data_IF_571802977392
#
_entry.id   IF_571802977392
#
_cell.length_a   1.000
_cell.length_b   1.000
_cell.length_c   1.000
_cell.angle_alpha   90.00
_cell.angle_beta   90.00
_cell.angle_gamma   90.00
#
_symmetry.space_group_name_H-M   'P 1'
#
loop_
_entity.id
_entity.type
_entity.pdbx_description
1 polymer ?
#
# COMPACT_ATOMS: atom_id res chain seq x y z
N UNK A 1 4.24 15.78 69.42
CA UNK A 1 3.94 15.35 68.07
C UNK A 1 3.83 16.09 67.54
N UNK A 2 4.66 15.71 66.11
CA UNK A 2 4.56 16.47 64.71
C UNK A 2 5.63 16.09 64.07
N UNK A 3 6.01 14.53 63.40
CA UNK A 3 6.97 14.60 62.58
C UNK A 3 6.83 13.72 61.75
N UNK A 4 5.75 14.19 60.44
CA UNK A 4 5.01 12.93 59.71
C UNK A 4 4.26 14.05 58.48
N UNK A 5 5.33 14.48 57.74
CA UNK A 5 4.28 15.01 56.42
C UNK A 5 5.56 15.43 55.59
N UNK A 6 6.93 15.07 55.55
CA UNK A 6 7.89 14.94 54.49
C UNK A 6 7.86 13.99 53.57
N UNK A 7 7.33 12.83 53.77
CA UNK A 7 7.56 11.70 52.90
C UNK A 7 7.03 11.43 52.13
N UNK A 8 5.68 11.87 52.13
CA UNK A 8 4.67 11.91 50.81
C UNK A 8 5.14 12.54 49.21
N UNK A 9 5.69 13.54 49.61
CA UNK A 9 5.88 14.79 49.01
C UNK A 9 7.14 13.50 47.67
N UNK A 10 8.14 13.43 47.91
CA UNK A 10 9.10 12.40 47.30
C UNK A 10 8.59 11.21 46.25
N UNK A 11 7.30 10.64 46.91
CA UNK A 11 6.78 9.51 46.28
C UNK A 11 6.06 9.94 44.70
N UNK A 12 5.70 11.26 44.84
CA UNK A 12 4.93 11.51 43.75
C UNK A 12 5.75 12.08 42.81
N UNK A 13 6.65 12.38 42.77
CA UNK A 13 7.73 13.10 41.67
C UNK A 13 8.52 11.87 40.85
N UNK A 14 8.78 10.72 41.75
CA UNK A 14 9.34 9.47 41.02
C UNK A 14 8.50 8.92 40.05
N UNK A 15 7.26 8.35 40.38
CA UNK A 15 5.84 8.16 39.89
C UNK A 15 5.55 9.26 38.52
N UNK A 16 5.71 10.50 38.49
CA UNK A 16 5.25 11.39 37.52
C UNK A 16 6.60 10.81 36.48
N UNK A 17 7.71 10.76 36.86
CA UNK A 17 8.84 10.89 35.77
C UNK A 17 9.04 9.68 35.17
N UNK A 18 8.45 7.90 36.20
CA UNK A 18 8.57 7.19 35.25
C UNK A 18 7.46 6.74 34.50
N UNK A 19 5.93 7.93 34.87
CA UNK A 19 4.73 7.62 33.64
C UNK A 19 5.15 8.21 32.57
N UNK A 20 6.35 9.85 32.56
CA UNK A 20 6.44 10.83 31.31
C UNK A 20 7.62 9.67 30.66
N UNK A 21 8.29 9.10 30.92
CA UNK A 21 9.32 7.97 30.26
C UNK A 21 8.47 7.06 29.89
N UNK A 22 7.90 6.44 30.05
CA UNK A 22 6.74 5.19 29.43
C UNK A 22 5.72 6.07 28.42
N UNK A 23 5.29 7.03 28.70
CA UNK A 23 4.26 7.07 27.41
C UNK A 23 5.42 7.95 26.46
N UNK A 24 6.91 8.15 26.79
CA UNK A 24 8.10 8.49 25.75
C UNK A 24 8.44 7.27 24.64
N UNK A 25 8.47 6.20 25.54
CA UNK A 25 9.17 4.90 24.55
C UNK A 25 7.68 4.11 24.23
N UNK A 26 6.29 4.37 24.52
CA UNK A 26 5.13 4.16 23.69
C UNK A 26 5.04 4.96 22.46
N UNK A 27 5.61 6.26 22.48
CA UNK A 27 5.28 6.94 21.49
C UNK A 27 6.61 6.65 20.23
N UNK A 28 7.80 6.51 20.54
CA UNK A 28 8.42 5.74 20.01
C UNK A 28 8.07 5.06 19.25
N UNK A 29 8.00 3.93 19.40
CA UNK A 29 6.73 2.28 19.07
C UNK A 29 6.03 2.52 18.00
N UNK A 30 5.50 3.90 17.62
CA UNK A 30 4.21 3.90 16.94
C UNK A 30 5.07 4.92 16.06
N UNK A 31 5.97 4.87 15.76
CA UNK A 31 6.60 5.91 14.67
C UNK A 31 7.32 4.76 13.88
N UNK A 32 7.67 3.77 14.53
CA UNK A 32 8.46 2.34 13.56
C UNK A 32 7.60 1.58 12.77
N UNK A 33 5.83 1.56 13.27
CA UNK A 33 5.28 0.50 12.70
C UNK A 33 4.91 0.81 11.68
N UNK A 34 4.88 0.25 10.20
CA UNK A 34 4.32 -0.41 9.75
C UNK A 34 3.94 -1.50 10.30
N UNK A 35 2.72 -1.64 10.41
CA UNK A 35 2.01 -2.90 11.03
C UNK A 35 2.14 -3.82 9.66
N UNK A 36 3.26 -4.72 9.44
CA UNK A 36 3.14 -5.51 9.18
C UNK A 36 2.00 -6.78 9.22
N UNK A 37 1.31 -6.51 7.73
CA UNK A 37 0.10 -6.98 7.62
C UNK A 37 0.88 -8.60 7.27
N UNK A 38 0.26 -9.79 7.19
CA UNK A 38 0.77 -11.03 6.60
C UNK A 38 1.89 -11.27 5.65
N UNK A 39 2.80 -11.40 5.48
CA UNK A 39 3.91 -11.53 4.50
C UNK A 39 3.55 -11.41 3.06
N UNK A 40 3.42 -11.28 2.01
CA UNK A 40 2.82 -10.81 0.83
C UNK A 40 3.74 -12.09 -0.18
N UNK A 41 4.78 -12.53 0.03
CA UNK A 41 5.34 -13.21 -0.12
C UNK A 41 5.90 -14.20 0.69
N UNK A 42 6.11 -15.46 -0.31
CA UNK A 42 6.58 -17.04 -0.13
C UNK A 42 8.23 -16.56 0.21
N UNK A 43 9.19 -18.22 0.78
CA UNK A 43 10.13 -18.16 0.65
C UNK A 43 11.08 -18.03 -0.59
N UNK A 44 10.38 -18.55 -1.28
CA UNK A 44 10.90 -18.54 -3.12
C UNK A 44 10.43 -16.91 -3.97
N UNK A 45 9.69 -16.04 -2.96
CA UNK A 45 9.49 -14.65 -3.87
C UNK A 45 8.02 -14.66 -4.89
N UNK A 46 7.07 -15.39 -4.35
CA UNK A 46 6.00 -16.02 -5.36
C UNK A 46 5.29 -14.95 -4.50
N UNK A 47 4.80 -13.77 -4.93
CA UNK A 47 3.64 -13.07 -4.09
C UNK A 47 2.20 -13.58 -4.16
N UNK A 48 1.11 -12.99 -3.23
CA UNK A 48 -0.24 -13.31 -3.74
C UNK A 48 -0.77 -12.51 -3.33
N UNK A 49 -2.30 -12.19 -3.59
CA UNK A 49 -3.12 -10.92 -2.99
C UNK A 49 -3.25 -10.93 -1.45
N UNK A 50 -3.15 -10.02 -1.00
CA UNK A 50 -3.50 -9.93 1.04
C UNK A 50 -4.87 -10.66 0.86
N UNK A 51 -5.46 -11.13 1.48
CA UNK A 51 -6.46 -11.56 1.55
C UNK A 51 -7.84 -10.28 1.99
N UNK A 52 -7.41 -9.51 2.70
CA UNK A 52 -8.25 -8.86 4.07
C UNK A 52 -7.73 -7.22 3.54
N UNK A 53 -7.17 -7.11 2.67
CA UNK A 53 -6.51 -5.68 1.77
C UNK A 53 -7.65 -4.58 0.94
N UNK A 54 -9.17 -5.02 1.09
CA UNK A 54 -10.22 -4.13 0.92
C UNK A 54 -10.52 -3.47 2.41
N UNK A 55 -10.50 -3.77 3.39
CA UNK A 55 -10.62 -3.77 4.30
C UNK A 55 -9.55 -3.61 5.47
N UNK A 56 -8.15 -3.57 4.84
CA UNK A 56 -7.32 -2.94 6.00
C UNK A 56 -6.56 -1.99 5.10
N UNK A 57 -6.05 -2.16 3.66
CA UNK A 57 -5.40 -0.88 3.00
C UNK A 57 -6.63 0.36 2.91
N UNK A 58 -5.67 1.33 2.45
CA UNK A 58 -6.35 2.71 2.43
C UNK A 58 -6.13 2.68 0.68
N UNK A 59 -7.39 3.32 0.37
CA UNK A 59 -7.93 3.37 -0.58
C UNK A 59 -6.62 4.61 -1.45
N UNK A 60 -5.85 3.96 -2.16
CA UNK A 60 -4.75 5.34 -2.96
C UNK A 60 -5.01 6.06 -4.46
N UNK A 61 -5.39 5.22 -4.98
CA UNK A 61 -7.07 6.41 -5.70
C UNK A 61 -7.77 5.09 -7.33
N UNK A 62 -7.82 6.02 -8.23
CA UNK A 62 -8.58 5.17 -9.34
C UNK A 62 -8.36 5.66 -10.53
N UNK A 63 -8.43 4.78 -11.67
CA UNK A 63 -8.02 5.41 -13.20
C UNK A 63 -9.13 4.55 -13.85
N UNK A 64 -9.85 5.69 -14.76
CA UNK A 64 -10.80 5.26 -15.73
C UNK A 64 -9.98 5.42 -17.16
N UNK A 65 -9.93 4.08 -17.69
CA UNK A 65 -9.24 3.84 -19.25
C UNK A 65 -10.73 4.55 -19.95
N UNK A 66 -10.60 5.08 -21.13
CA UNK A 66 -11.12 6.01 -21.77
C UNK A 66 -11.50 4.01 -23.02
N UNK A 67 -12.78 4.30 -23.33
CA UNK A 67 -13.71 3.08 -24.30
C UNK A 67 -12.98 3.32 -25.84
N UNK A 68 -11.84 4.74 -26.27
CA UNK A 68 -11.93 4.81 -27.37
C UNK A 68 -12.82 6.53 -27.60
N UNK A 69 -13.74 5.49 -29.07
CA UNK A 69 -14.47 7.05 -29.75
C UNK A 69 -15.76 6.96 -28.89
N UNK A 70 -16.28 6.05 -28.38
CA UNK A 70 -17.13 5.46 -27.48
C UNK A 70 -17.61 6.29 -25.96
N UNK A 71 -18.45 7.16 -25.51
CA UNK A 71 -18.64 7.78 -24.40
C UNK A 71 -18.17 6.32 -22.53
N UNK A 72 -17.45 7.26 -21.79
CA UNK A 72 -17.49 6.27 -20.78
C UNK A 72 -16.29 5.71 -20.80
N UNK A 73 -15.84 4.50 -20.08
CA UNK A 73 -14.22 3.96 -19.52
C UNK A 73 -14.55 2.23 -20.04
N UNK A 74 -13.70 1.74 -20.89
CA UNK A 74 -13.75 0.30 -20.62
C UNK A 74 -12.79 -0.63 -19.68
N UNK A 75 -12.23 0.39 -19.15
CA UNK A 75 -11.90 -0.30 -17.88
C UNK A 75 -11.69 0.69 -16.22
N UNK A 76 -11.93 0.28 -15.41
CA UNK A 76 -11.60 1.01 -13.78
C UNK A 76 -10.60 0.40 -13.03
N UNK A 77 -9.56 1.36 -12.76
CA UNK A 77 -8.93 0.37 -11.85
C UNK A 77 -8.67 0.59 -10.25
N UNK A 78 -8.37 0.40 -9.17
CA UNK A 78 -8.80 0.98 -8.15
C UNK A 78 -7.75 0.36 -7.02
N UNK A 79 -6.84 1.46 -6.88
CA UNK A 79 -5.79 0.86 -6.23
C UNK A 79 -5.66 1.44 -4.49
N UNK A 80 -4.96 0.59 -3.85
CA UNK A 80 -4.81 -0.05 -2.08
C UNK A 80 -3.17 0.25 -2.38
N UNK A 81 -3.41 1.11 -0.70
CA UNK A 81 -2.06 0.74 -0.08
C UNK A 81 -2.31 0.20 0.80
N UNK A 82 -1.02 -0.61 1.41
CA UNK A 82 -1.03 -0.88 2.76
C UNK A 82 -1.00 -0.26 3.99
N UNK A 83 -1.41 -0.43 5.45
CA UNK A 83 -1.23 0.56 6.32
C UNK A 83 -0.09 1.37 6.82
N UNK A 84 -0.25 2.67 6.31
CA UNK A 84 1.15 3.32 7.12
C UNK A 84 1.59 4.05 5.38
N UNK A 85 1.56 3.53 4.83
CA UNK A 85 2.33 3.55 3.60
C UNK A 85 1.88 5.28 2.72
N UNK A 86 0.89 5.95 3.42
CA UNK A 86 0.37 6.97 3.04
C UNK A 86 0.98 7.96 3.81
N UNK A 87 1.05 7.55 5.04
CA UNK A 87 1.55 8.68 5.89
C UNK A 87 2.86 8.86 5.72
N UNK A 88 3.96 7.73 5.82
CA UNK A 88 5.19 7.60 5.32
C UNK A 88 5.34 8.19 3.60
N UNK A 89 4.81 8.03 2.74
CA UNK A 89 5.28 8.63 1.77
C UNK A 89 4.71 10.26 1.84
N UNK A 90 3.90 10.89 2.67
CA UNK A 90 3.33 12.10 3.05
C UNK A 90 4.47 12.76 3.65
N UNK A 91 5.19 11.93 4.61
CA UNK A 91 6.46 12.68 5.51
C UNK A 91 8.11 12.50 4.21
N UNK A 92 8.19 11.23 3.63
CA UNK A 92 9.66 11.19 2.76
C UNK A 92 9.64 11.42 1.77
N UNK A 93 7.99 11.55 0.77
CA UNK A 93 8.04 11.27 -0.48
C UNK A 93 8.34 10.14 -1.20
N UNK A 94 8.43 9.54 -0.37
CA UNK A 94 9.23 7.86 -0.76
C UNK A 94 8.21 6.78 -0.36
N UNK A 95 8.44 5.90 -1.13
CA UNK A 95 7.07 4.26 -0.85
C UNK A 95 8.67 3.96 0.50
N UNK A 96 7.90 3.49 1.53
CA UNK A 96 8.71 2.68 2.31
C UNK A 96 9.08 1.51 2.24
N UNK A 97 10.24 0.85 2.53
CA UNK A 97 10.08 -0.75 2.58
C UNK A 97 9.41 -1.44 3.02
N UNK A 98 9.04 -2.53 2.46
CA UNK A 98 7.39 -3.62 2.63
C UNK A 98 6.40 -2.71 2.03
N UNK A 99 6.30 -1.66 1.31
CA UNK A 99 4.66 -1.33 1.29
C UNK A 99 4.30 -2.13 0.28
N UNK A 100 3.23 -2.20 0.14
CA UNK A 100 2.43 -3.19 -1.04
C UNK A 100 0.89 -1.73 -1.33
N UNK A 101 1.39 -2.64 -2.95
CA UNK A 101 0.19 -1.40 -4.01
C UNK A 101 -0.63 -2.55 -4.38
N UNK A 102 -1.97 -2.99 -4.11
CA UNK A 102 -2.47 -4.05 -4.86
C UNK A 102 -3.84 -2.66 -5.78
N UNK A 103 -3.58 -3.26 -6.90
CA UNK A 103 -4.30 -3.18 -7.89
C UNK A 103 -5.39 -3.71 -8.38
N UNK A 104 -6.49 -3.55 -8.67
CA UNK A 104 -7.64 -4.06 -9.07
C UNK A 104 -7.80 -3.79 -10.74
N UNK A 105 -8.49 -4.66 -11.36
CA UNK A 105 -8.53 -3.82 -12.76
C UNK A 105 -9.93 -4.90 -13.05
N UNK A 106 -10.58 -3.72 -13.32
CA UNK A 106 -12.56 -4.14 -13.67
C UNK A 106 -12.35 -3.61 -15.21
N UNK A 107 -13.13 -4.61 -15.88
CA UNK A 107 -13.55 -4.07 -17.05
C UNK A 107 -15.09 -3.70 -16.81
N UNK A 108 -15.67 -2.15 -17.41
CA UNK A 108 -16.49 -1.16 -16.71
C UNK A 108 -17.49 -1.45 -17.58
N UNK A 109 -18.50 -1.03 -17.11
CA UNK A 109 -19.97 -1.22 -17.28
C UNK A 109 -20.78 0.16 -17.62
N UNK A 110 -21.21 0.83 -18.12
CA UNK A 110 -21.75 2.52 -18.71
C UNK A 110 -22.82 2.24 -19.15
N UNK A 111 -23.43 3.12 -18.69
CA UNK A 111 -25.05 3.74 -18.64
C UNK A 111 -25.28 4.83 -18.49
N UNK A 112 -26.62 5.23 -19.09
CA UNK A 112 -26.76 6.55 -18.64
C UNK A 112 -27.54 6.27 -17.13
N UNK A 113 -27.44 7.45 -16.45
CA UNK A 113 -27.98 7.76 -14.55
C UNK A 113 -28.62 9.20 -14.94
N UNK A 114 -29.38 9.48 -13.54
CA UNK A 114 -29.35 11.14 -13.13
C UNK A 114 -28.29 11.74 -13.01
N UNK A 115 -27.57 11.85 -12.92
CA UNK A 115 -25.76 12.06 -13.38
C UNK A 115 -25.47 12.47 -14.24
N UNK A 116 -25.99 11.52 -15.76
CA UNK A 116 -25.57 11.65 -16.95
C UNK A 116 -24.71 10.22 -17.22
N UNK A 117 -24.24 10.35 -18.51
CA UNK A 117 -23.26 8.65 -18.80
C UNK A 117 -22.05 8.40 -17.60
N UNK A 118 -22.74 7.13 -17.40
CA UNK A 118 -21.70 7.13 -15.54
C UNK A 118 -21.21 5.49 -16.14
N UNK A 119 -19.94 5.70 -15.84
CA UNK A 119 -18.98 4.03 -16.07
C UNK A 119 -19.17 3.57 -14.55
N UNK A 120 -19.20 2.29 -14.46
CA UNK A 120 -18.83 1.65 -12.49
C UNK A 120 -18.51 0.36 -13.08
N UNK A 121 -17.31 -0.40 -12.06
CA UNK A 121 -16.77 -1.75 -12.04
C UNK A 121 -17.93 -2.05 -12.14
N UNK A 122 -17.39 -3.91 -13.17
CA UNK A 122 -18.62 -4.70 -13.47
C UNK A 122 -17.36 -6.06 -13.03
N UNK A 123 -17.12 -6.10 -14.21
CA UNK A 123 -16.49 -7.63 -13.98
C UNK A 123 -15.24 -7.56 -13.86
N UNK A 124 -14.57 -7.98 -12.65
CA UNK A 124 -12.68 -8.23 -12.02
C UNK A 124 -11.86 -9.14 -13.52
N UNK A 125 -11.46 -8.51 -13.48
CA UNK A 125 -10.18 -9.11 -14.55
C UNK A 125 -8.95 -9.36 -13.65
N UNK A 126 -8.57 -8.92 -12.65
CA UNK A 126 -7.18 -9.38 -11.83
C UNK A 126 -6.75 -8.42 -11.28
N UNK A 127 -6.09 -8.49 -10.64
CA UNK A 127 -4.93 -7.51 -9.44
C UNK A 127 -3.19 -7.95 -9.99
N UNK A 128 -2.75 -6.50 -9.82
CA UNK A 128 -1.17 -6.05 -10.05
C UNK A 128 -1.02 -5.96 -8.90
N UNK A 129 0.29 -6.47 -7.98
CA UNK A 129 0.60 -6.46 -7.04
C UNK A 129 1.90 -5.83 -7.15
N UNK A 130 2.25 -4.52 -6.23
CA UNK A 130 3.57 -3.93 -6.35
C UNK A 130 4.08 -4.39 -5.09
N UNK A 131 5.46 -5.02 -4.63
CA UNK A 131 5.59 -4.68 -2.95
C UNK A 131 7.09 -3.83 -3.19
N UNK A 132 7.39 -2.97 -2.19
CA UNK A 132 8.62 -2.12 -2.17
C UNK A 132 10.17 -3.29 -1.37
N UNK A 133 10.76 -2.75 -2.10
CA UNK A 133 11.87 -3.97 -1.52
C UNK A 133 13.22 -3.41 -1.96
N UNK A 134 13.69 -2.58 -0.99
CA UNK A 134 14.95 -1.78 -0.63
C UNK A 134 16.00 -2.89 -0.30
N UNK A 135 15.82 -3.99 0.34
CA UNK A 135 16.73 -4.90 0.74
C UNK A 135 17.33 -5.64 -0.57
N UNK A 136 16.49 -5.69 -1.57
CA UNK A 136 16.79 -7.20 -2.19
C UNK A 136 17.03 -8.40 -2.23
N UNK A 137 15.64 -8.82 -1.57
CA UNK A 137 15.69 -10.33 -1.12
C UNK A 137 15.72 -11.14 -1.59
N UNK A 138 14.93 -11.13 -2.51
CA UNK A 138 14.39 -12.00 -3.68
C UNK A 138 15.81 -11.76 -5.11
N UNK A 139 17.13 -11.93 -4.83
CA UNK A 139 17.94 -11.50 -6.21
C UNK A 139 18.01 -12.43 -7.20
N UNK A 140 17.85 -13.74 -6.97
CA UNK A 140 17.51 -14.84 -8.39
C UNK A 140 16.30 -14.60 -8.76
N UNK A 141 15.13 -14.01 -8.23
CA UNK A 141 13.90 -14.08 -8.63
C UNK A 141 13.06 -13.61 -10.11
N UNK A 142 12.84 -13.75 -11.06
CA UNK A 142 12.48 -13.08 -12.16
C UNK A 142 11.09 -11.88 -11.88
N UNK A 143 10.91 -12.32 -10.79
CA UNK A 143 9.64 -11.16 -10.43
C UNK A 143 9.84 -10.07 -9.21
N UNK A 144 11.31 -10.17 -9.20
CA UNK A 144 11.88 -9.07 -8.62
C UNK A 144 12.92 -8.13 -8.68
N UNK A 145 13.65 -7.03 -8.75
CA UNK A 145 14.24 -5.86 -9.37
C UNK A 145 13.80 -4.46 -9.22
N UNK A 146 14.75 -3.90 -9.84
CA UNK A 146 14.57 -2.62 -9.49
C UNK A 146 13.44 -1.68 -8.24
N UNK A 147 13.79 -2.53 -7.05
CA UNK A 147 13.22 -2.35 -5.97
C UNK A 147 11.78 -2.68 -5.24
N UNK A 148 11.63 -3.33 -6.23
CA UNK A 148 10.17 -3.75 -5.95
C UNK A 148 10.30 -5.21 -6.70
N UNK A 149 8.85 -6.02 -6.16
CA UNK A 149 8.72 -7.01 -6.57
C UNK A 149 7.42 -6.82 -7.30
N UNK A 150 7.12 -7.75 -8.06
CA UNK A 150 5.90 -7.28 -9.30
C UNK A 150 5.34 -8.54 -9.79
N UNK A 151 3.97 -8.79 -9.53
CA UNK A 151 3.19 -9.80 -9.65
C UNK A 151 1.66 -9.54 -10.60
N UNK A 152 1.27 -10.05 -11.42
CA UNK A 152 -0.58 -9.82 -11.82
C UNK A 152 -0.72 -11.58 -11.53
N UNK A 153 -1.97 -11.27 -11.27
CA UNK A 153 -2.99 -12.05 -11.03
C UNK A 153 -4.37 -12.55 -11.23
N UNK A 154 -4.73 -13.02 -12.69
CA UNK A 154 -5.82 -13.29 -12.97
C UNK A 154 -7.35 -13.68 -11.66
N UNK A 155 -8.43 -12.83 -12.15
CA UNK A 155 -9.47 -13.00 -11.25
C UNK A 155 -9.96 -14.21 -10.82
N UNK A 156 -9.47 -15.29 -10.83
CA UNK A 156 -9.74 -17.20 -10.76
C UNK A 156 -8.93 -17.48 -9.70
N UNK A 157 -7.89 -17.02 -9.59
CA UNK A 157 -6.75 -17.24 -8.51
C UNK A 157 -5.74 -15.88 -8.26
N UNK A 158 -6.06 -15.76 -6.43
CA UNK A 158 -5.47 -14.81 -6.21
C UNK A 158 -3.95 -15.12 -5.36
N UNK A 159 -4.21 -16.73 -5.21
CA UNK A 159 -2.56 -17.07 -4.82
C UNK A 159 -1.84 -17.33 -6.05
N UNK A 160 -2.08 -17.65 -6.80
CA UNK A 160 -1.00 -17.70 -8.47
C UNK A 160 -1.05 -16.96 -9.29
N UNK A 161 0.37 -16.18 -9.30
CA UNK A 161 1.04 -15.27 -10.10
C UNK A 161 1.10 -16.41 -11.70
N UNK A 162 0.34 -15.30 -12.43
CA UNK A 162 0.87 -15.31 -13.77
C UNK A 162 2.13 -14.51 -15.07
N UNK A 163 2.51 -13.41 -13.96
CA UNK A 163 3.90 -13.12 -13.95
C UNK A 163 5.11 -14.42 -14.07
N UNK A 164 5.83 -14.41 -15.09
CA UNK A 164 7.33 -14.77 -15.08
C UNK A 164 8.34 -13.95 -15.02
N UNK A 165 8.00 -12.78 -15.69
CA UNK A 165 9.52 -12.09 -15.47
C UNK A 165 8.97 -10.56 -15.56
N UNK A 166 9.03 -9.81 -14.63
CA UNK A 166 8.64 -8.85 -14.47
C UNK A 166 9.03 -7.46 -15.53
N UNK A 167 10.17 -7.37 -16.03
CA UNK A 167 11.00 -7.07 -16.87
C UNK A 167 9.88 -6.97 -18.39
N UNK A 168 9.49 -8.19 -19.18
CA UNK A 168 8.73 -8.58 -20.19
C UNK A 168 7.45 -7.95 -19.80
N UNK A 169 6.74 -8.28 -19.08
CA UNK A 169 5.41 -8.31 -18.64
C UNK A 169 4.79 -7.03 -17.77
N UNK A 170 5.90 -6.40 -16.78
CA UNK A 170 5.33 -5.07 -16.19
C UNK A 170 6.13 -3.76 -16.80
N UNK A 171 7.08 -3.78 -16.68
CA UNK A 171 8.44 -2.60 -16.71
C UNK A 171 8.21 -1.66 -17.53
N UNK A 172 7.68 -2.22 -19.15
CA UNK A 172 7.65 -1.10 -19.96
C UNK A 172 6.67 -0.54 -19.63
N UNK A 173 5.42 -0.66 -18.86
CA UNK A 173 4.48 0.11 -18.72
C UNK A 173 4.48 1.50 -17.56
N UNK A 174 5.72 0.92 -16.60
CA UNK A 174 5.88 1.80 -15.60
C UNK A 174 7.25 2.07 -15.78
N UNK A 175 8.29 2.23 -16.84
CA UNK A 175 9.28 3.35 -17.51
C UNK A 175 9.00 4.58 -17.64
N UNK A 176 7.89 4.79 -17.97
CA UNK A 176 7.38 6.28 -17.92
C UNK A 176 7.53 7.49 -16.83
N UNK A 177 7.32 6.36 -15.96
CA UNK A 177 7.31 7.32 -14.73
C UNK A 177 8.41 6.79 -13.27
N UNK A 178 9.64 6.29 -13.95
CA UNK A 178 10.65 5.71 -13.29
C UNK A 178 11.06 6.13 -12.15
N UNK A 179 10.86 7.57 -12.76
CA UNK A 179 11.37 9.17 -11.37
C UNK A 179 10.53 9.05 -10.97
N UNK A 180 9.49 8.66 -10.77
CA UNK A 180 8.29 8.48 -9.20
C UNK A 180 8.30 6.85 -8.65
N UNK A 181 9.57 6.58 -8.22
CA UNK A 181 9.78 5.42 -8.34
C UNK A 181 9.01 4.25 -8.85
N UNK A 182 8.37 4.51 -9.80
CA UNK A 182 8.11 3.19 -10.69
C UNK A 182 6.43 3.90 -10.76
N UNK A 183 6.17 4.55 -9.63
CA UNK A 183 4.63 4.54 -9.48
C UNK A 183 4.50 5.88 -10.11
N UNK A 184 2.73 5.99 -10.93
CA UNK A 184 1.92 7.28 -11.56
C UNK A 184 1.57 7.85 -10.31
N UNK A 185 2.21 8.22 -9.67
CA UNK A 185 1.43 9.36 -7.89
C UNK A 185 0.56 10.26 -8.10
N UNK A 186 0.23 10.81 -10.04
CA UNK A 186 -0.28 12.30 -10.20
C UNK A 186 -1.89 11.34 -9.45
N UNK A 187 -2.07 10.06 -10.35
CA UNK A 187 -3.66 9.61 -9.63
C UNK A 187 -3.85 9.38 -8.45
N UNK A 188 -2.88 9.89 -7.20
CA UNK A 188 -2.96 8.99 -6.03
C UNK A 188 -3.30 10.73 -5.17
N UNK A 189 -4.36 11.33 -5.08
CA UNK A 189 -4.71 11.90 -4.12
C UNK A 189 -4.27 12.14 -2.80
N UNK A 190 -4.42 11.13 -1.75
CA UNK A 190 -4.06 10.58 -0.91
C UNK A 190 -2.35 10.99 -0.48
N UNK A 191 -1.85 10.53 -1.73
CA UNK A 191 -0.03 11.11 -1.47
C UNK A 191 0.16 12.26 -1.02
N UNK A 192 -0.59 13.37 -1.92
CA UNK A 192 -0.57 14.45 -1.67
C UNK A 192 -0.18 15.12 0.02
N UNK A 193 0.46 16.33 0.38
CA UNK A 193 0.49 16.67 1.73
C UNK A 193 -0.84 17.39 1.87
#
# INVERSE_FOLDING_TARGET
MKILRAACVAFVVILGIAAAVTQSQLRANAADGVSTGASVDDRDGHLHVPDDYRTTYQLLGSWAIAAGDTHGSKELHVVYASPGVIDAYRKDKRFPDGAVLVKEVFKAATSEMTTGTVSRADTLKGWFVMVKDTANRHPESALWGDGWGWSWFDAGDRSKTTTTNYKAQCQACHVPVRASDWVYIDGYPPLKP
#
